data_IF_822546620330
#
_entry.id   IF_822546620330
#
_cell.length_a   1.000
_cell.length_b   1.000
_cell.length_c   1.000
_cell.angle_alpha   90.00
_cell.angle_beta   90.00
_cell.angle_gamma   90.00
#
_symmetry.space_group_name_H-M   'P 1'
#
loop_
_entity.id
_entity.type
_entity.pdbx_description
1 polymer ?
#
# COMPACT_ATOMS: atom_id res chain seq x y z
N UNK A 1 -3.80 -20.52 -22.39
CA UNK A 1 -2.55 -19.71 -22.37
C UNK A 1 -3.20 -18.27 -21.28
N UNK A 2 -3.27 -18.02 -20.40
CA UNK A 2 -3.65 -17.00 -19.84
C UNK A 2 -2.61 -15.53 -20.43
N UNK A 3 -3.58 -14.97 -21.35
CA UNK A 3 -4.37 -13.44 -21.63
C UNK A 3 -4.09 -12.26 -20.99
N UNK A 4 -4.18 -12.56 -19.43
CA UNK A 4 -4.28 -11.27 -18.71
C UNK A 4 -3.00 -11.27 -17.97
N UNK A 5 -2.22 -10.63 -18.48
CA UNK A 5 -1.21 -9.62 -17.66
C UNK A 5 -1.88 -8.20 -16.92
N UNK A 6 -3.03 -8.38 -16.69
CA UNK A 6 -3.76 -7.63 -15.79
C UNK A 6 -4.41 -7.92 -14.59
N UNK A 7 -4.31 -6.87 -13.32
CA UNK A 7 -4.93 -7.65 -12.34
C UNK A 7 -5.89 -6.67 -12.19
N UNK A 8 -7.22 -7.36 -11.73
CA UNK A 8 -8.37 -6.63 -11.13
C UNK A 8 -8.42 -5.70 -9.72
N UNK A 9 -8.89 -4.61 -10.13
CA UNK A 9 -8.87 -3.42 -9.07
C UNK A 9 -10.57 -3.64 -8.63
N UNK A 10 -10.65 -3.22 -7.54
CA UNK A 10 -12.20 -2.87 -7.01
C UNK A 10 -11.95 -1.87 -6.29
N UNK A 11 -12.70 -1.31 -6.30
CA UNK A 11 -13.65 -0.28 -5.19
C UNK A 11 -14.79 0.05 -4.88
N UNK A 12 -15.27 -0.21 -3.53
CA UNK A 12 -16.48 -0.02 -2.66
C UNK A 12 -17.36 1.31 -2.58
N UNK A 13 -17.62 2.61 -3.65
CA UNK A 13 -17.95 3.58 -3.80
C UNK A 13 -18.88 3.98 -4.70
N UNK A 14 -19.86 4.46 -4.38
CA UNK A 14 -21.03 5.08 -5.40
C UNK A 14 -20.41 6.17 -6.15
N UNK A 15 -19.22 6.67 -6.77
CA UNK A 15 -18.75 7.39 -7.31
C UNK A 15 -17.81 7.43 -8.38
N UNK A 16 -17.80 5.76 -8.43
CA UNK A 16 -16.79 4.98 -8.89
C UNK A 16 -15.21 5.10 -8.77
N UNK A 17 -14.45 5.08 -9.62
CA UNK A 17 -13.23 5.38 -9.30
C UNK A 17 -12.35 7.23 -9.15
N UNK A 18 -13.62 7.83 -8.72
CA UNK A 18 -13.19 9.42 -8.58
C UNK A 18 -12.28 9.53 -7.59
N UNK A 19 -11.30 10.46 -7.98
CA UNK A 19 -10.07 10.81 -7.04
C UNK A 19 -10.74 12.04 -5.80
N UNK A 20 -10.34 11.45 -4.97
CA UNK A 20 -10.49 12.64 -3.77
C UNK A 20 -9.43 13.10 -3.20
N UNK A 21 -9.10 14.11 -2.57
CA UNK A 21 -8.14 14.60 -1.72
C UNK A 21 -7.90 13.91 -0.88
N UNK A 22 -7.19 13.06 -0.19
CA UNK A 22 -6.83 12.39 0.91
C UNK A 22 -6.30 12.93 2.41
N UNK A 23 -6.85 13.54 3.12
CA UNK A 23 -6.66 14.01 4.07
C UNK A 23 -6.10 12.93 5.15
N UNK A 24 -5.61 11.62 4.93
CA UNK A 24 -5.27 10.46 5.57
C UNK A 24 -3.97 10.44 6.11
N UNK A 25 -4.42 9.97 7.38
CA UNK A 25 -3.16 10.28 8.52
C UNK A 25 -1.94 9.62 8.36
N UNK A 26 -1.48 8.83 6.97
CA UNK A 26 -0.51 7.89 6.79
C UNK A 26 0.78 8.36 5.57
N UNK A 27 2.01 8.53 6.28
CA UNK A 27 2.56 8.89 4.97
C UNK A 27 2.75 8.55 3.83
N UNK A 28 3.14 9.65 2.43
CA UNK A 28 3.20 8.37 1.28
C UNK A 28 5.34 8.40 1.44
N UNK A 29 5.60 7.18 0.79
CA UNK A 29 7.58 7.32 0.70
C UNK A 29 6.95 7.40 -0.49
N UNK A 30 8.09 8.41 -0.97
CA UNK A 30 8.25 8.38 -2.78
C UNK A 30 9.78 7.65 -3.30
N UNK A 31 9.22 5.93 -2.71
CA UNK A 31 10.35 5.07 -3.25
C UNK A 31 9.18 4.06 -3.63
N UNK A 32 9.68 3.66 -4.76
CA UNK A 32 9.79 1.89 -5.17
C UNK A 32 10.46 0.90 -4.45
N UNK A 33 9.74 0.01 -3.63
CA UNK A 33 9.74 -1.50 -3.45
C UNK A 33 9.78 -1.98 -4.24
N UNK A 34 11.16 -3.06 -4.92
CA UNK A 34 11.33 -3.88 -5.56
C UNK A 34 11.85 -5.33 -5.29
N UNK A 35 11.62 -5.13 -3.62
CA UNK A 35 11.31 -6.24 -3.35
C UNK A 35 11.19 -6.46 -1.76
N UNK A 36 10.21 -7.15 -1.44
CA UNK A 36 9.99 -7.31 -0.01
C UNK A 36 11.11 -7.84 1.31
N UNK A 37 12.07 -8.83 0.55
CA UNK A 37 12.61 -9.80 1.49
C UNK A 37 13.82 -8.84 1.93
N UNK A 38 14.25 -7.62 1.62
CA UNK A 38 15.40 -6.63 2.17
C UNK A 38 14.65 -5.35 2.86
N UNK A 39 15.36 -4.66 3.40
CA UNK A 39 15.02 -3.45 4.30
C UNK A 39 15.51 -2.58 3.23
N UNK A 40 14.80 -1.69 3.13
CA UNK A 40 14.95 -0.62 2.75
C UNK A 40 14.80 0.70 3.98
N UNK A 41 15.86 1.80 3.68
CA UNK A 41 16.12 3.29 4.69
C UNK A 41 15.79 4.29 3.94
N UNK A 42 15.29 4.79 4.63
CA UNK A 42 14.78 6.19 4.26
C UNK A 42 15.89 7.13 5.58
N UNK A 43 15.48 8.25 4.76
CA UNK A 43 16.71 9.57 6.46
C UNK A 43 15.44 10.69 6.02
N UNK A 44 14.46 10.87 7.35
CA UNK A 44 13.37 12.08 7.18
C UNK A 44 13.49 13.17 6.56
N UNK A 45 14.72 13.56 6.80
CA UNK A 45 15.10 15.00 6.57
C UNK A 45 15.82 15.00 4.99
N UNK A 46 16.07 14.09 4.33
CA UNK A 46 17.04 14.01 2.76
C UNK A 46 15.64 13.49 1.53
N UNK A 47 15.11 12.46 2.01
CA UNK A 47 14.16 11.91 1.03
C UNK A 47 12.72 12.51 1.29
N UNK A 48 11.81 12.41 0.01
CA UNK A 48 10.72 12.63 -0.22
C UNK A 48 9.70 11.54 0.79
N UNK A 49 9.23 12.13 1.90
CA UNK A 49 8.48 11.71 2.98
C UNK A 49 7.15 12.71 2.61
N UNK A 50 6.16 12.44 1.96
CA UNK A 50 4.57 12.90 2.23
C UNK A 50 4.01 12.81 3.15
N UNK A 51 4.10 13.60 4.46
CA UNK A 51 3.17 13.71 5.32
C UNK A 51 1.54 14.54 5.21
N UNK A 52 1.07 15.15 3.81
CA UNK A 52 0.48 15.43 3.71
C UNK A 52 -0.21 14.88 2.42
N UNK A 53 -1.96 15.26 2.01
CA UNK A 53 -2.51 15.00 1.04
C UNK A 53 -1.81 14.44 -0.23
N UNK A 54 -2.16 13.05 -0.61
CA UNK A 54 -2.26 13.02 -1.69
C UNK A 54 -3.57 12.76 -2.43
N UNK A 55 -3.69 13.17 -3.94
CA UNK A 55 -5.51 13.10 -4.12
C UNK A 55 -5.21 11.82 -4.99
N UNK A 56 -5.90 10.67 -4.13
CA UNK A 56 -6.19 9.40 -4.52
C UNK A 56 -7.12 8.66 -4.28
N UNK A 57 -7.42 7.36 -4.57
CA UNK A 57 -8.89 6.80 -3.92
C UNK A 57 -8.15 5.45 -3.38
N UNK A 58 -8.52 5.08 -2.24
CA UNK A 58 -8.40 3.89 -1.63
C UNK A 58 -9.42 2.58 -2.37
N UNK A 59 -8.60 1.33 -2.88
CA UNK A 59 -9.13 0.30 -3.66
C UNK A 59 -8.16 -0.92 -3.25
N UNK A 60 -8.69 -2.07 -3.81
CA UNK A 60 -8.13 -3.45 -3.17
C UNK A 60 -7.85 -4.03 -4.59
N UNK A 61 -6.95 -4.65 -4.78
CA UNK A 61 -6.83 -5.56 -5.81
C UNK A 61 -7.32 -7.17 -5.68
N UNK A 62 -7.16 -8.00 -6.27
CA UNK A 62 -8.44 -8.62 -6.36
C UNK A 62 -8.57 -9.63 -5.36
N UNK A 63 -7.13 -10.40 -4.80
CA UNK A 63 -7.21 -11.41 -3.64
C UNK A 63 -7.86 -9.99 -2.23
N UNK A 64 -9.24 -9.88 -2.09
CA UNK A 64 -10.02 -9.42 -1.14
C UNK A 64 -10.87 -10.47 -0.54
N UNK A 65 -11.21 -9.92 0.47
CA UNK A 65 -12.09 -11.71 0.96
C UNK A 65 -13.43 -10.84 1.32
N UNK A 66 -14.53 -11.23 0.35
CA UNK A 66 -15.63 -10.96 0.49
C UNK A 66 -16.38 -10.65 1.68
N UNK A 67 -16.12 -11.80 2.18
CA UNK A 67 -16.95 -12.08 3.74
C UNK A 67 -16.85 -10.24 4.76
N UNK A 68 -15.49 -9.83 4.20
CA UNK A 68 -14.89 -8.85 4.85
C UNK A 68 -16.13 -7.49 4.57
N UNK A 69 -16.83 -7.56 3.70
CA UNK A 69 -18.07 -6.30 3.53
C UNK A 69 -19.46 -6.78 4.30
N UNK A 70 -19.69 -7.96 4.57
CA UNK A 70 -20.54 -8.31 5.67
C UNK A 70 -21.01 -7.66 6.97
N UNK A 71 -21.76 -7.67 7.53
CA UNK A 71 -21.99 -7.19 8.73
C UNK A 71 -20.76 -7.78 9.91
N UNK A 72 -20.29 -7.30 10.52
CA UNK A 72 -19.40 -7.58 11.57
C UNK A 72 -17.89 -7.84 10.97
N UNK A 73 -17.55 -7.58 9.65
CA UNK A 73 -16.66 -7.74 9.10
C UNK A 73 -15.66 -6.33 8.54
N UNK A 74 -14.69 -6.04 8.45
CA UNK A 74 -13.32 -4.90 8.51
C UNK A 74 -14.08 -3.68 7.43
N UNK A 75 -14.67 -4.53 6.69
CA UNK A 75 -15.36 -3.64 5.32
C UNK A 75 -16.73 -3.49 5.43
N UNK A 76 -17.26 -3.98 6.73
CA UNK A 76 -18.71 -3.57 6.92
C UNK A 76 -19.12 -2.40 5.86
N UNK A 77 -18.26 -1.08 6.63
CA UNK A 77 -19.36 0.34 6.10
C UNK A 77 -19.32 0.55 5.05
N UNK A 78 -18.79 -0.67 3.88
CA UNK A 78 -19.27 -0.57 2.50
C UNK A 78 -20.08 -1.16 2.38
N UNK A 79 -20.47 -1.85 3.55
CA UNK A 79 -22.31 -2.48 3.02
C UNK A 79 -23.04 -1.07 2.17
N UNK A 80 -23.78 -2.00 1.11
CA UNK A 80 -24.61 -1.30 0.58
C UNK A 80 -24.35 -0.41 -0.64
N UNK A 81 -22.62 -0.18 -0.50
CA UNK A 81 -21.89 0.76 -1.86
C UNK A 81 -21.79 -0.09 -3.08
N UNK A 82 -21.54 0.83 -4.57
CA UNK A 82 -21.49 0.08 -5.42
C UNK A 82 -20.14 -0.58 -5.42
N UNK A 83 -20.17 -1.83 -6.19
CA UNK A 83 -18.84 -2.49 -6.94
C UNK A 83 -18.21 -1.95 -8.07
N UNK A 84 -17.17 -1.72 -8.28
CA UNK A 84 -16.08 -0.92 -9.23
C UNK A 84 -15.21 -1.41 -9.45
N UNK A 85 -15.04 -1.97 -10.64
CA UNK A 85 -14.11 -2.96 -11.06
C UNK A 85 -13.33 -2.29 -12.27
N UNK A 86 -12.10 -2.06 -11.72
CA UNK A 86 -11.34 -1.74 -13.17
C UNK A 86 -9.69 -2.60 -13.12
N UNK A 87 -9.29 -2.47 -14.79
CA UNK A 87 -7.92 -3.24 -14.21
C UNK A 87 -6.55 -2.77 -14.94
N UNK A 88 -5.58 -2.78 -14.08
CA UNK A 88 -4.01 -2.25 -14.17
C UNK A 88 -3.21 -3.19 -14.36
N UNK A 89 -2.17 -3.17 -15.47
CA UNK A 89 -1.35 -4.10 -15.75
C UNK A 89 -0.34 -4.80 -14.80
N UNK A 90 0.05 -5.76 -14.88
CA UNK A 90 1.35 -6.20 -14.14
C UNK A 90 1.88 -5.42 -13.28
N UNK A 91 2.70 -4.78 -14.43
CA UNK A 91 3.91 -4.20 -13.96
C UNK A 91 3.80 -2.90 -13.58
N UNK A 92 2.59 -2.75 -13.58
CA UNK A 92 2.21 -1.05 -13.07
C UNK A 92 2.44 -1.04 -11.61
N UNK A 93 3.12 -0.11 -10.66
CA UNK A 93 3.40 0.40 -9.16
C UNK A 93 1.87 1.22 -9.06
N UNK A 94 1.31 0.66 -8.14
CA UNK A 94 0.57 1.45 -7.27
C UNK A 94 1.15 1.67 -5.91
N UNK A 95 0.32 2.39 -5.11
CA UNK A 95 1.40 2.68 -3.66
C UNK A 95 0.16 1.60 -2.87
N UNK A 96 1.23 0.59 -1.89
CA UNK A 96 0.85 -0.24 -1.27
C UNK A 96 1.05 0.19 0.27
N UNK A 97 0.66 -0.75 1.46
CA UNK A 97 0.86 -0.53 2.88
C UNK A 97 2.67 -0.80 3.05
N UNK A 98 3.32 -0.51 3.69
CA UNK A 98 4.70 -0.49 3.90
C UNK A 98 4.84 -2.13 5.10
N UNK A 99 4.15 -3.06 4.54
CA UNK A 99 4.58 -4.53 5.29
C UNK A 99 4.93 -5.23 4.94
N UNK A 100 5.44 -6.48 5.30
CA UNK A 100 6.33 -7.82 5.01
C UNK A 100 4.91 -8.68 4.83
N UNK A 101 5.24 -9.74 4.42
CA UNK A 101 4.40 -10.89 4.03
C UNK A 101 4.09 -11.50 5.35
N UNK A 102 4.22 -11.34 6.70
CA UNK A 102 4.34 -11.64 7.85
C UNK A 102 2.86 -11.33 8.67
N UNK A 103 2.39 -12.22 10.12
CA UNK A 103 1.41 -11.66 10.73
C UNK A 103 1.96 -10.27 11.44
N UNK A 104 3.43 -10.54 11.94
CA UNK A 104 3.46 -9.05 12.67
C UNK A 104 3.46 -7.79 12.18
N UNK A 105 3.16 -7.75 11.06
CA UNK A 105 3.34 -6.26 9.92
C UNK A 105 4.79 -5.40 10.01
N UNK A 106 5.70 -6.55 10.22
CA UNK A 106 6.89 -6.34 10.01
C UNK A 106 7.42 -4.91 8.84
N UNK A 107 8.14 -3.95 8.69
CA UNK A 107 8.26 -3.06 7.65
C UNK A 107 9.28 -3.11 6.54
N UNK A 108 8.86 -3.10 5.67
CA UNK A 108 9.85 -3.06 4.16
C UNK A 108 10.93 -1.81 4.29
N UNK A 109 10.07 -0.72 4.27
CA UNK A 109 10.77 0.18 4.86
C UNK A 109 10.99 1.21 6.29
N UNK A 110 12.35 1.41 5.91
CA UNK A 110 12.55 1.99 7.77
C UNK A 110 13.11 3.20 7.53
N UNK A 111 12.76 4.31 8.56
CA UNK A 111 12.63 5.58 8.14
C UNK A 111 13.64 6.36 9.77
N UNK A 112 14.73 6.88 9.07
CA UNK A 112 15.67 6.86 10.21
C UNK A 112 15.58 8.68 10.19
N UNK A 113 16.48 9.27 10.80
CA UNK A 113 16.80 10.64 11.50
C UNK A 113 18.27 10.88 11.22
N UNK A 114 18.60 11.97 10.71
CA UNK A 114 19.83 12.52 11.15
C UNK A 114 19.65 13.92 11.54
N UNK A 115 21.29 13.89 12.91
CA UNK A 115 21.07 15.33 13.67
C UNK A 115 22.34 15.01 13.86
N UNK A 116 22.90 16.60 13.46
CA UNK A 116 23.97 16.81 13.66
C UNK A 116 24.49 17.88 15.10
N UNK A 117 25.20 16.83 15.58
CA UNK A 117 25.75 17.03 17.12
C UNK A 117 26.49 18.82 17.00
N UNK A 118 25.85 19.63 17.70
CA UNK A 118 26.27 21.20 17.52
C UNK A 118 27.95 21.17 18.35
N UNK A 119 28.01 20.49 19.06
CA UNK A 119 29.00 20.36 19.58
C UNK A 119 30.42 19.69 18.89
N UNK A 120 30.62 19.03 18.03
CA UNK A 120 31.55 18.67 17.43
C UNK A 120 31.21 18.41 16.32
N UNK A 121 29.96 18.93 15.79
CA UNK A 121 29.73 18.91 14.36
C UNK A 121 29.45 17.44 13.67
N UNK A 122 29.59 16.36 14.44
CA UNK A 122 29.30 14.94 13.49
C UNK A 122 27.94 14.88 13.46
N UNK A 123 27.31 13.43 12.05
CA UNK A 123 26.02 13.70 12.13
C UNK A 123 26.14 12.12 12.91
N UNK A 124 24.68 12.12 13.53
CA UNK A 124 24.25 10.77 14.16
C UNK A 124 23.05 9.94 13.60
N UNK A 125 22.76 9.24 13.34
CA UNK A 125 21.30 8.60 12.83
C UNK A 125 20.55 8.00 13.22
N UNK A 126 19.77 8.29 13.88
CA UNK A 126 18.77 7.44 14.67
C UNK A 126 17.52 6.46 13.88
N UNK A 127 16.80 6.06 14.65
CA UNK A 127 15.60 5.26 14.08
C UNK A 127 14.21 6.14 14.25
N UNK A 128 13.58 6.80 13.56
CA UNK A 128 12.30 8.03 13.85
C UNK A 128 11.49 7.50 13.18
N UNK A 129 11.11 6.31 12.99
CA UNK A 129 10.07 5.19 12.60
C UNK A 129 9.26 4.77 13.84
N UNK A 130 7.73 4.54 13.48
CA UNK A 130 7.06 3.86 14.94
C UNK A 130 6.34 2.87 14.16
N UNK A 131 5.53 1.73 14.85
CA UNK A 131 4.94 0.68 14.46
C UNK A 131 3.61 1.12 13.86
N UNK A 132 3.15 2.19 13.83
CA UNK A 132 1.84 2.70 12.88
C UNK A 132 2.63 3.03 11.61
N UNK A 133 4.22 3.11 11.34
CA UNK A 133 4.49 3.12 9.90
C UNK A 133 4.79 2.26 8.72
N UNK A 134 4.36 0.80 9.46
CA UNK A 134 3.54 -0.35 9.05
C UNK A 134 2.65 -0.14 7.65
N UNK A 135 1.56 0.67 8.45
CA UNK A 135 0.38 1.38 7.15
C UNK A 135 0.80 2.90 6.45
N UNK A 136 2.06 3.03 6.39
CA UNK A 136 2.88 4.17 5.48
C UNK A 136 2.55 3.53 3.92
N UNK A 137 2.53 4.20 3.21
CA UNK A 137 2.29 4.13 1.68
C UNK A 137 3.96 4.13 0.77
N UNK A 138 3.93 2.92 0.08
CA UNK A 138 5.28 2.52 -0.70
C UNK A 138 4.85 2.13 -1.93
N UNK A 139 5.83 2.67 -3.20
CA UNK A 139 5.07 2.26 -4.62
C UNK A 139 6.06 0.60 -4.52
N UNK A 140 4.91 -0.11 -5.32
CA UNK A 140 5.21 -1.56 -5.13
C UNK A 140 4.29 -1.88 -6.90
N UNK A 141 5.19 -2.93 -7.43
CA UNK A 141 4.28 -2.91 -9.03
C UNK A 141 3.19 -4.12 -8.32
N UNK A 142 2.16 -4.23 -9.12
CA UNK A 142 1.55 -5.04 -9.06
C UNK A 142 1.61 -6.67 -8.56
N UNK A 143 2.55 -7.33 -9.48
CA UNK A 143 3.30 -8.45 -9.99
C UNK A 143 4.13 -8.62 -8.23
N UNK A 144 4.44 -7.53 -7.81
CA UNK A 144 5.16 -8.26 -6.11
C UNK A 144 4.40 -8.26 -5.23
N UNK A 145 3.46 -7.33 -5.71
CA UNK A 145 2.35 -7.57 -4.17
C UNK A 145 1.47 -8.92 -4.27
N UNK A 146 1.42 -8.86 -5.39
CA UNK A 146 0.35 -10.98 -5.48
C UNK A 146 1.35 -11.82 -4.60
N UNK A 147 3.00 -11.52 -5.30
CA UNK A 147 4.17 -12.16 -4.29
C UNK A 147 3.68 -12.22 -3.63
N UNK A 148 4.03 -10.77 -2.47
CA UNK A 148 3.92 -10.87 -1.02
C UNK A 148 2.21 -11.30 -0.37
N UNK A 149 1.39 -11.18 -1.05
CA UNK A 149 0.09 -11.75 -0.74
C UNK A 149 -0.03 -13.18 -0.90
N UNK A 150 0.68 -14.25 -1.68
CA UNK A 150 1.12 -15.31 -1.61
C UNK A 150 1.83 -15.95 -0.61
N UNK A 151 2.76 -15.14 -0.57
CA UNK A 151 3.72 -15.91 0.62
C UNK A 151 3.12 -15.68 1.62
N UNK A 152 2.47 -14.38 2.13
CA UNK A 152 1.76 -14.55 3.27
C UNK A 152 1.36 -15.58 3.54
N UNK A 153 -0.03 -15.88 2.61
CA UNK A 153 -1.08 -16.91 2.65
C UNK A 153 0.05 -18.64 3.30
N UNK A 154 1.05 -18.41 2.16
CA UNK A 154 1.96 -19.72 2.31
C UNK A 154 2.35 -19.53 3.91
N UNK A 155 3.15 -19.04 4.49
CA UNK A 155 3.52 -18.84 5.76
C UNK A 155 2.98 -18.82 6.63
N UNK A 156 1.76 -18.32 6.59
CA UNK A 156 1.01 -18.01 8.00
C UNK A 156 -0.08 -19.03 8.06
N UNK A 157 -0.10 -20.24 6.91
CA UNK A 157 -1.11 -21.36 6.63
C UNK A 157 -2.98 -20.69 6.69
N UNK A 158 -2.91 -19.81 6.01
CA UNK A 158 -4.28 -19.52 5.88
C UNK A 158 -4.79 -19.09 4.36
N UNK A 159 -5.81 -19.15 4.13
CA UNK A 159 -6.34 -18.28 2.69
C UNK A 159 -7.58 -17.27 3.20
N UNK A 160 -7.33 -16.35 3.92
CA UNK A 160 -7.54 -15.55 4.37
C UNK A 160 -6.79 -14.15 4.13
N UNK A 161 -6.70 -13.21 3.01
CA UNK A 161 -6.22 -11.95 2.82
C UNK A 161 -6.59 -11.10 3.76
N UNK A 162 -5.19 -10.15 4.42
CA UNK A 162 -5.95 -9.17 5.53
C UNK A 162 -5.85 -7.82 4.54
N UNK A 163 -6.98 -7.46 4.79
CA UNK A 163 -7.25 -5.93 4.58
C UNK A 163 -6.16 -5.22 4.05
N UNK A 164 -5.63 -5.05 5.17
CA UNK A 164 -4.03 -3.96 4.73
C UNK A 164 -3.19 -4.89 4.11
N UNK A 165 -3.35 -5.86 3.40
CA UNK A 165 -2.21 -6.85 2.20
C UNK A 165 -3.41 -6.54 0.92
N UNK A 166 -4.01 -6.55 0.92
CA UNK A 166 -4.70 -5.98 -0.08
C UNK A 166 -5.42 -4.72 -0.79
N UNK A 167 -5.34 -4.05 -0.30
CA UNK A 167 -5.25 -2.08 0.31
C UNK A 167 -4.15 -1.81 -0.51
N UNK A 168 -4.70 -0.99 -1.69
CA UNK A 168 -3.61 -0.07 -2.58
C UNK A 168 -4.48 1.34 -2.17
N UNK A 169 -3.21 1.88 -2.94
CA UNK A 169 -3.82 3.60 -2.95
C UNK A 169 -3.07 3.88 -4.47
N UNK A 170 -4.68 4.19 -5.51
CA UNK A 170 -4.53 4.41 -6.58
C UNK A 170 -4.59 6.44 -6.98
N UNK A 171 -3.17 6.89 -7.32
CA UNK A 171 -3.38 8.32 -7.55
C UNK A 171 -4.36 8.74 -8.92
N UNK A 172 -4.41 9.86 -9.32
CA UNK A 172 -4.89 10.05 -10.43
C UNK A 172 -4.22 9.34 -12.21
N UNK A 173 -2.86 9.37 -11.63
CA UNK A 173 -2.28 8.64 -12.92
C UNK A 173 -1.88 7.61 -12.80
N UNK A 174 -2.15 6.59 -11.20
CA UNK A 174 -2.81 5.16 -11.60
C UNK A 174 -4.14 4.81 -12.35
N UNK A 175 -5.35 6.07 -12.39
CA UNK A 175 -6.85 5.78 -12.48
C UNK A 175 -6.43 5.96 -14.29
N UNK A 176 -6.12 6.76 -15.00
CA UNK A 176 -5.56 7.17 -16.52
C UNK A 176 -5.10 5.71 -16.65
N UNK A 177 -4.69 4.92 -16.15
CA UNK A 177 -3.48 3.76 -16.91
C UNK A 177 -4.77 3.01 -16.27
N UNK A 178 -6.16 3.03 -15.86
CA UNK A 178 -6.62 1.85 -15.48
C UNK A 178 -8.15 1.62 -16.96
N UNK A 179 -7.96 0.58 -17.33
CA UNK A 179 -8.99 0.38 -17.99
C UNK A 179 -10.93 -0.28 -16.95
N UNK A 180 -11.04 0.14 -17.28
CA UNK A 180 -12.61 0.42 -16.68
C UNK A 180 -13.66 -0.38 -17.30
N UNK A 181 -14.41 -1.20 -16.69
CA UNK A 181 -15.70 -1.92 -17.15
C UNK A 181 -17.12 -1.76 -16.34
#
# INVERSE_FOLDING_TARGET
MLTENKVRIVRFANEGFDIKRDTGAFSFYDLEVTDYSHDYTLIRNRDRIHSQSIDGCYCHFYKFNVQSIQDGGILASRQGHKINIGYLALDHAVYARNMRPDKDKTRIVRVNKEIRDPSNGNTHTFQDDSYMDSYAWVRMKLSLLIERTNEYLRTNKTDIVPEHLSEIFLTGDDQRSMEIK
#
